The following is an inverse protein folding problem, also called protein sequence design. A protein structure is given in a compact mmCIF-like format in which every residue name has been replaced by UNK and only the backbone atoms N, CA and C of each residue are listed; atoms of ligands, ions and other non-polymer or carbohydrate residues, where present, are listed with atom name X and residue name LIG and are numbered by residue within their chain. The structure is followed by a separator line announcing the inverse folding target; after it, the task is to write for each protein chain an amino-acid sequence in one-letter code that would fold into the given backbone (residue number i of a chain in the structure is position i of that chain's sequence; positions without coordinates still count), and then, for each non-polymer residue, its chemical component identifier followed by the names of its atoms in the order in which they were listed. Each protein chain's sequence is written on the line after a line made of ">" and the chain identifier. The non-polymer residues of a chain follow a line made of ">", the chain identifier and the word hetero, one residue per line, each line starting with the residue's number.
data_IF_974894259249
#
_entry.id   IF_974894259249
#
_cell.length_a   1.000
_cell.length_b   1.000
_cell.length_c   1.000
_cell.angle_alpha   90.00
_cell.angle_beta   90.00
_cell.angle_gamma   90.00
#
_symmetry.space_group_name_H-M   'P 1'
#
loop_
_entity.id
_entity.type
_entity.pdbx_description
1 polymer ?
#
# COMPACT_ATOMS: atom_id res chain seq x y z
N UNK A 1 -23.01 -11.59 5.49
CA UNK A 1 -21.67 -11.48 6.48
C UNK A 1 -21.68 -10.03 6.72
N UNK A 2 -21.62 -10.29 7.56
CA UNK A 2 -21.73 -8.27 8.73
C UNK A 2 -20.49 -8.33 8.37
N UNK A 3 -19.96 -6.62 8.04
CA UNK A 3 -19.15 -5.71 8.28
C UNK A 3 -18.06 -6.08 9.62
N UNK A 4 -18.51 -6.07 10.62
CA UNK A 4 -17.58 -7.04 11.72
C UNK A 4 -16.37 -8.33 11.53
N UNK A 5 -17.75 -8.85 10.64
CA UNK A 5 -17.03 -10.66 10.74
C UNK A 5 -15.74 -10.46 9.63
N UNK A 6 -15.83 -9.77 8.84
CA UNK A 6 -14.95 -9.10 7.46
C UNK A 6 -13.39 -8.85 8.24
N UNK A 7 -13.71 -7.27 8.98
CA UNK A 7 -13.03 -6.75 10.11
C UNK A 7 -11.95 -7.81 11.01
N UNK A 8 -12.86 -8.45 11.51
CA UNK A 8 -12.08 -9.74 12.16
C UNK A 8 -11.45 -10.36 11.90
N UNK A 9 -11.68 -11.11 10.69
CA UNK A 9 -10.64 -11.99 9.46
C UNK A 9 -9.27 -11.46 8.95
N UNK A 10 -9.32 -9.81 9.02
CA UNK A 10 -8.40 -9.10 8.52
C UNK A 10 -7.67 -9.17 9.98
N UNK A 11 -8.11 -8.43 11.40
CA UNK A 11 -7.25 -8.62 12.38
C UNK A 11 -6.69 -10.05 12.84
N UNK A 12 -7.46 -11.44 12.45
CA UNK A 12 -6.89 -12.55 12.77
C UNK A 12 -5.68 -12.49 11.61
N UNK A 13 -6.20 -12.68 10.52
CA UNK A 13 -4.80 -12.22 9.81
C UNK A 13 -3.31 -11.86 10.14
N UNK A 14 -3.45 -10.34 10.76
CA UNK A 14 -2.62 -9.46 10.77
C UNK A 14 -2.10 -10.24 12.13
N UNK A 15 -2.76 -10.38 13.08
CA UNK A 15 -2.24 -11.23 13.91
C UNK A 15 -1.05 -12.21 13.62
N UNK A 16 -1.51 -13.21 12.80
CA UNK A 16 -0.74 -14.17 11.81
C UNK A 16 0.57 -14.29 11.62
N UNK A 17 0.38 -12.75 11.28
CA UNK A 17 1.76 -12.32 10.46
C UNK A 17 3.06 -11.70 11.39
N UNK A 18 2.30 -11.32 12.75
CA UNK A 18 3.39 -10.96 13.36
C UNK A 18 4.72 -11.74 13.79
N UNK A 19 5.92 -11.22 13.72
CA UNK A 19 6.83 -11.65 13.72
C UNK A 19 6.87 -12.24 15.42
N UNK A 20 7.15 -13.46 15.87
CA UNK A 20 7.60 -13.92 17.34
C UNK A 20 8.18 -12.63 18.59
N UNK A 21 8.88 -12.23 17.81
CA UNK A 21 9.84 -11.15 18.86
C UNK A 21 9.28 -10.00 19.16
N UNK A 22 7.88 -9.66 18.57
CA UNK A 22 6.58 -8.42 19.20
C UNK A 22 5.83 -9.18 20.27
N UNK A 23 5.31 -10.52 20.45
CA UNK A 23 5.23 -11.16 21.12
C UNK A 23 6.26 -10.81 22.86
N UNK A 24 7.43 -11.03 22.62
CA UNK A 24 8.07 -11.21 23.53
C UNK A 24 8.80 -9.28 23.90
N UNK A 25 8.37 -8.61 23.22
CA UNK A 25 8.27 -7.07 23.43
C UNK A 25 7.47 -6.76 24.87
N UNK A 26 6.18 -7.31 24.64
CA UNK A 26 4.66 -6.72 25.49
C UNK A 26 4.63 -6.99 26.84
N UNK A 27 5.62 -8.61 26.59
CA UNK A 27 5.67 -9.82 27.69
C UNK A 27 6.79 -8.89 28.75
N UNK A 28 7.79 -7.89 28.36
CA UNK A 28 8.69 -7.83 28.66
C UNK A 28 8.60 -6.43 29.38
N UNK A 29 7.57 -5.51 28.67
CA UNK A 29 6.90 -3.86 29.23
C UNK A 29 5.37 -4.00 30.41
N UNK A 30 5.25 -5.25 29.99
CA UNK A 30 3.96 -5.97 31.38
C UNK A 30 5.05 -6.38 32.51
N UNK A 31 6.45 -6.92 32.74
CA UNK A 31 6.72 -7.30 33.94
C UNK A 31 7.33 -6.21 34.63
N UNK A 32 7.78 -4.83 33.94
CA UNK A 32 8.35 -4.00 33.93
C UNK A 32 7.66 -2.91 34.80
N UNK A 33 5.97 -3.09 34.77
CA UNK A 33 4.90 -2.56 35.85
C UNK A 33 5.23 -3.34 36.42
N UNK A 34 5.45 -4.04 37.18
CA UNK A 34 5.39 -4.46 38.35
C UNK A 34 5.35 -4.51 39.75
N UNK A 35 6.51 -2.97 39.55
CA UNK A 35 7.35 -2.49 40.74
C UNK A 35 6.18 -1.47 41.23
N UNK A 36 5.03 -0.69 40.40
CA UNK A 36 4.49 -0.03 40.42
C UNK A 36 3.40 -0.13 41.72
N UNK A 37 2.78 -0.75 42.33
CA UNK A 37 1.82 -1.82 43.01
C UNK A 37 1.60 -0.14 44.46
N UNK A 38 2.75 0.06 44.74
CA UNK A 38 2.76 1.16 45.89
C UNK A 38 1.90 2.75 45.36
N UNK A 39 2.09 2.88 44.35
CA UNK A 39 1.57 4.59 43.90
C UNK A 39 -0.13 4.06 43.89
N UNK A 40 -0.56 3.50 43.12
CA UNK A 40 -2.11 3.50 43.20
C UNK A 40 -2.77 3.81 44.02
N UNK A 41 -2.56 4.32 45.44
CA UNK A 41 -3.56 4.39 47.02
C UNK A 41 -3.52 6.16 47.10
N UNK A 42 -2.14 6.59 46.30
CA UNK A 42 -2.42 7.86 45.98
C UNK A 42 -2.85 8.93 45.22
N UNK A 43 -3.88 8.38 43.97
CA UNK A 43 -4.15 8.86 43.20
C UNK A 43 -5.20 8.32 42.41
N UNK A 44 -6.43 7.98 42.96
CA UNK A 44 -7.28 7.22 41.96
C UNK A 44 -8.01 7.85 40.89
N UNK A 45 -7.84 9.14 40.91
CA UNK A 45 -8.79 9.77 39.79
C UNK A 45 -8.32 10.10 38.34
N UNK A 46 -6.76 9.65 37.96
CA UNK A 46 -6.44 9.79 36.72
C UNK A 46 -6.16 8.63 35.66
N UNK A 47 -7.13 7.64 36.51
CA UNK A 47 -7.06 6.24 35.68
C UNK A 47 -7.93 6.00 34.96
N UNK A 48 -9.09 6.23 34.85
CA UNK A 48 -10.59 6.38 34.92
C UNK A 48 -10.54 6.41 33.06
N UNK A 49 -9.60 7.31 32.64
CA UNK A 49 -10.37 8.30 31.34
C UNK A 49 -9.27 8.19 30.47
N UNK A 50 -8.03 6.97 30.70
CA UNK A 50 -7.06 6.76 29.98
C UNK A 50 -7.07 5.49 28.93
N UNK A 51 -8.17 4.52 29.54
CA UNK A 51 -8.67 3.15 29.84
C UNK A 51 -9.62 2.95 28.96
N UNK A 52 -10.59 3.85 28.35
CA UNK A 52 -11.75 3.75 27.89
C UNK A 52 -11.91 4.27 26.93
N UNK A 53 -10.85 4.87 26.03
CA UNK A 53 -10.40 5.39 24.58
C UNK A 53 -9.78 4.29 23.98
N UNK A 54 -9.32 3.23 24.34
CA UNK A 54 -8.22 2.32 23.72
C UNK A 54 -8.93 1.38 23.07
N UNK A 55 -10.34 0.61 23.55
CA UNK A 55 -11.22 -0.29 22.90
C UNK A 55 -11.79 0.15 21.92
N UNK A 56 -12.28 1.28 21.67
CA UNK A 56 -13.15 2.13 20.39
C UNK A 56 -12.05 2.98 19.44
N UNK A 57 -11.28 2.83 19.38
CA UNK A 57 -10.11 3.37 18.60
C UNK A 57 -10.32 2.93 16.91
N UNK A 58 -10.61 1.43 16.86
CA UNK A 58 -9.98 0.90 15.71
C UNK A 58 -11.60 1.09 14.94
N UNK A 59 -13.06 1.09 15.62
CA UNK A 59 -14.12 0.97 15.20
C UNK A 59 -14.44 2.86 13.92
N UNK A 60 -13.55 3.79 14.39
CA UNK A 60 -13.74 4.82 13.95
C UNK A 60 -14.00 4.36 12.42
N UNK A 61 -15.20 5.27 11.80
CA UNK A 61 -15.43 4.87 9.89
C UNK A 61 -14.70 4.86 9.36
N UNK A 62 -14.06 6.39 9.11
CA UNK A 62 -12.89 6.58 8.71
C UNK A 62 -12.12 5.77 8.56
N UNK A 63 -11.00 5.04 9.53
CA UNK A 63 -10.28 4.11 9.58
C UNK A 63 -10.68 2.90 9.09
N UNK A 64 -11.26 2.14 8.89
CA UNK A 64 -12.14 1.25 8.65
C UNK A 64 -12.24 1.18 6.73
N UNK A 65 -12.84 2.81 6.31
CA UNK A 65 -12.28 2.97 4.76
C UNK A 65 -11.39 3.28 4.42
N UNK A 66 -10.26 3.76 5.50
CA UNK A 66 -8.50 3.95 4.53
C UNK A 66 -8.23 2.18 4.41
N UNK A 67 -8.60 1.54 5.40
CA UNK A 67 -7.80 0.48 5.43
C UNK A 67 -8.50 -0.81 4.46
N UNK A 68 -10.00 -0.59 3.97
CA UNK A 68 -10.57 -0.80 3.16
C UNK A 68 -9.96 -0.65 1.25
N UNK A 69 -9.62 1.20 1.62
CA UNK A 69 -8.95 1.61 0.14
C UNK A 69 -7.42 1.62 0.00
N UNK A 70 -6.45 0.72 0.92
CA UNK A 70 -5.25 0.25 1.09
C UNK A 70 -5.37 -1.15 0.88
N UNK A 71 -5.99 -1.84 0.87
CA UNK A 71 -6.27 -3.50 0.75
C UNK A 71 -6.39 -3.20 -0.80
N UNK A 72 -7.47 -2.75 -1.37
CA UNK A 72 -7.92 -2.39 -3.31
C UNK A 72 -6.85 -1.74 -3.91
N UNK A 73 -6.40 -0.92 -3.13
CA UNK A 73 -5.32 -0.36 -3.97
C UNK A 73 -4.14 -0.05 -3.14
N UNK A 74 -3.04 -0.90 -2.94
CA UNK A 74 -1.55 -1.11 -2.24
C UNK A 74 -1.00 0.26 -3.30
N UNK A 75 -0.27 0.74 -1.79
CA UNK A 75 0.74 1.61 -2.50
C UNK A 75 -0.19 2.82 -3.20
N UNK A 76 -0.97 3.49 -2.71
CA UNK A 76 -2.04 4.73 -3.06
C UNK A 76 -1.58 5.47 -2.26
N UNK A 77 -1.21 6.72 -2.56
CA UNK A 77 -0.36 7.89 -2.58
C UNK A 77 -1.55 9.10 -1.67
N UNK A 78 -0.99 10.42 -1.02
CA UNK A 78 -2.02 10.55 -0.01
C UNK A 78 -3.33 11.50 -0.82
N UNK A 79 -2.30 12.00 -1.69
CA UNK A 79 -3.99 12.61 -2.74
C UNK A 79 -4.87 12.29 -3.51
N UNK A 80 -4.38 10.67 -3.53
CA UNK A 80 -5.40 9.90 -4.32
C UNK A 80 -6.23 9.65 -3.22
N UNK A 81 -5.58 9.12 -2.07
CA UNK A 81 -6.39 8.50 -0.90
C UNK A 81 -7.52 9.47 -0.12
N UNK A 82 -7.12 10.77 -0.83
CA UNK A 82 -7.69 11.62 0.11
C UNK A 82 -8.98 12.08 -1.02
N UNK A 83 -8.48 11.77 -1.93
CA UNK A 83 -10.19 12.14 -3.36
C UNK A 83 -10.83 10.82 -2.93
N UNK A 84 -10.05 9.89 -2.81
CA UNK A 84 -11.05 9.00 -2.89
C UNK A 84 -11.60 8.34 -1.42
N UNK A 85 -11.80 8.94 -0.63
CA UNK A 85 -11.93 8.74 0.78
C UNK A 85 -13.62 10.11 0.95
N UNK A 86 -12.63 11.15 0.18
CA UNK A 86 -13.61 12.57 0.07
C UNK A 86 -13.33 13.32 1.86
N UNK A 87 -12.21 12.75 2.57
CA UNK A 87 -11.85 13.11 3.76
C UNK A 87 -10.86 14.53 3.93
N UNK A 88 -11.32 15.09 5.07
CA UNK A 88 -10.37 16.43 5.25
C UNK A 88 -8.65 16.44 5.37
N UNK A 89 -8.06 16.87 4.86
CA UNK A 89 -6.51 16.64 4.80
C UNK A 89 -6.20 16.69 6.07
N UNK A 90 -6.16 17.10 7.28
CA UNK A 90 -5.70 17.32 8.53
C UNK A 90 -6.27 15.76 8.81
N UNK A 91 -8.00 15.51 8.77
CA UNK A 91 -8.33 14.34 9.85
C UNK A 91 -7.97 13.28 8.70
N UNK A 92 -7.71 13.20 7.49
CA UNK A 92 -6.96 12.03 7.00
C UNK A 92 -5.61 11.68 7.28
N UNK A 93 -4.59 12.95 7.65
CA UNK A 93 -3.59 12.43 8.06
C UNK A 93 -3.38 12.33 9.40
N UNK A 94 -4.14 12.75 10.54
CA UNK A 94 -4.68 12.43 11.73
C UNK A 94 -4.98 10.57 11.74
N UNK A 95 -5.43 9.94 11.13
CA UNK A 95 -5.83 8.53 11.16
C UNK A 95 -4.76 7.83 10.40
N UNK A 96 -4.01 8.40 9.42
CA UNK A 96 -2.99 7.75 9.01
C UNK A 96 -1.68 7.56 9.89
N UNK A 97 -1.23 8.58 10.71
CA UNK A 97 -0.50 8.51 11.69
C UNK A 97 -0.51 7.77 12.82
N UNK A 98 -2.10 7.63 13.08
CA UNK A 98 -2.26 6.43 14.37
C UNK A 98 -1.87 5.25 13.91
N UNK A 99 -2.87 4.59 12.61
CA UNK A 99 -2.69 3.37 11.80
C UNK A 99 -0.67 3.22 11.63
N UNK A 100 -0.19 4.07 11.39
CA UNK A 100 0.99 4.26 11.07
C UNK A 100 1.79 3.62 12.25
N UNK A 101 1.68 4.12 13.18
CA UNK A 101 2.02 3.91 14.62
C UNK A 101 1.24 2.54 15.38
N UNK A 102 0.33 1.93 14.85
CA UNK A 102 0.01 1.19 15.64
C UNK A 102 0.08 -0.14 14.38
N UNK A 103 1.52 0.09 13.64
CA UNK A 103 2.00 -1.21 12.43
C UNK A 103 1.04 -1.70 11.83
N UNK A 104 -0.44 -1.04 11.30
CA UNK A 104 -1.37 -1.49 10.36
C UNK A 104 -0.87 -0.78 9.21
N UNK A 105 -0.37 0.27 8.77
CA UNK A 105 0.02 1.08 7.73
C UNK A 105 1.42 1.07 7.41
N UNK A 106 1.73 0.87 6.87
CA UNK A 106 3.09 0.91 6.32
C UNK A 106 3.61 2.03 5.00
N UNK A 107 4.56 2.51 5.59
CA UNK A 107 4.64 3.93 4.62
C UNK A 107 5.83 3.45 4.06
N UNK A 108 5.93 3.56 2.33
CA UNK A 108 7.57 3.29 1.57
C UNK A 108 7.23 4.63 0.88
N UNK A 109 8.34 5.12 0.37
CA UNK A 109 9.18 6.01 -0.55
C UNK A 109 9.37 5.26 -1.83
N UNK A 110 8.39 5.31 -3.02
CA UNK A 110 8.74 5.17 -4.21
C UNK A 110 8.81 5.70 -5.31
N UNK A 111 9.89 6.44 -5.72
CA UNK A 111 9.87 7.55 -7.13
C UNK A 111 9.86 8.07 -6.82
N UNK A 112 9.76 8.91 -5.61
CA UNK A 112 10.05 10.29 -4.91
C UNK A 112 8.53 10.29 -4.36
N UNK A 113 7.84 9.60 -4.76
CA UNK A 113 6.14 9.99 -3.90
C UNK A 113 6.22 8.21 -2.50
N UNK A 114 5.70 9.13 -1.93
CA UNK A 114 4.88 8.68 -0.25
C UNK A 114 3.78 7.28 -0.80
N UNK A 115 3.81 6.18 -0.45
CA UNK A 115 2.74 5.31 -1.22
C UNK A 115 2.87 4.70 0.30
N UNK A 116 1.75 4.38 0.70
CA UNK A 116 0.87 3.57 2.24
C UNK A 116 0.24 2.52 1.55
N UNK A 117 0.68 1.67 2.29
CA UNK A 117 -0.24 0.18 2.24
C UNK A 117 -0.44 -0.51 3.69
N UNK A 118 -1.39 -1.32 3.44
CA UNK A 118 -2.16 -2.11 4.50
C UNK A 118 -1.08 -3.21 5.00
N UNK A 119 -0.83 -3.59 6.25
CA UNK A 119 0.43 -4.53 6.19
C UNK A 119 1.87 -4.04 5.61
N UNK A 120 2.59 -5.39 5.26
CA UNK A 120 3.60 -5.16 4.40
C UNK A 120 3.31 -4.98 3.24
N UNK A 121 4.22 -4.55 2.25
CA UNK A 121 4.04 -4.07 0.74
C UNK A 121 4.64 -5.59 0.32
N UNK A 122 5.89 -6.46 1.02
CA UNK A 122 5.98 -7.86 0.10
C UNK A 122 4.68 -8.56 0.29
N UNK A 123 3.80 -8.49 1.07
CA UNK A 123 2.65 -9.81 1.36
C UNK A 123 1.38 -8.91 0.28
N UNK A 124 1.55 -8.06 -0.51
CA UNK A 124 0.96 -7.67 -1.50
C UNK A 124 0.54 -9.24 -2.46
N UNK A 125 -1.16 -9.44 -2.50
CA UNK A 125 -1.37 -10.62 -3.96
C UNK A 125 -0.49 -10.87 -4.67
N UNK A 126 -0.39 -9.27 -5.15
CA UNK A 126 0.21 -9.01 -6.80
C UNK A 126 2.04 -9.48 -7.10
N UNK A 127 2.46 -9.69 -5.58
CA UNK A 127 3.73 -10.45 -5.65
C UNK A 127 4.17 -11.72 -5.08
N UNK A 128 3.08 -12.25 -4.97
CA UNK A 128 3.05 -13.75 -4.49
C UNK A 128 4.00 -14.41 -5.98
N UNK A 129 4.35 -15.51 -5.05
CA UNK A 129 5.58 -16.43 -5.53
C UNK A 129 7.06 -15.68 -6.19
N UNK A 130 7.02 -14.52 -5.76
CA UNK A 130 8.46 -13.49 -6.60
C UNK A 130 9.08 -13.58 -5.57
N UNK A 131 8.80 -14.16 -4.70
CA UNK A 131 10.13 -14.35 -3.32
C UNK A 131 10.55 -13.82 -2.78
N UNK A 132 10.10 -11.99 -2.81
CA UNK A 132 10.38 -11.06 -2.34
C UNK A 132 9.99 -10.67 -0.59
N UNK A 133 11.26 -10.33 -0.22
CA UNK A 133 11.19 -10.21 1.31
C UNK A 133 11.36 -8.53 1.85
N UNK A 134 12.25 -8.13 0.92
CA UNK A 134 12.11 -6.39 1.25
C UNK A 134 11.08 -5.99 0.90
N UNK A 135 10.53 -4.89 1.89
CA UNK A 135 9.44 -4.08 1.57
C UNK A 135 9.58 -3.22 0.66
N UNK A 136 10.68 -2.45 0.66
CA UNK A 136 11.53 -1.16 -0.52
C UNK A 136 11.02 -1.68 -1.87
N UNK A 137 11.75 -2.82 -1.86
CA UNK A 137 11.99 -3.59 -2.96
C UNK A 137 10.79 -4.27 -3.38
N UNK A 138 9.52 -4.96 -2.82
CA UNK A 138 8.22 -4.88 -2.66
C UNK A 138 7.64 -4.07 -3.84
N UNK A 139 7.44 -2.80 -2.83
CA UNK A 139 7.17 -1.30 -3.31
C UNK A 139 7.74 -1.00 -4.75
N UNK A 140 8.56 -1.07 -5.01
CA UNK A 140 9.57 -0.90 -6.31
C UNK A 140 8.74 -1.78 -7.26
N UNK A 141 8.43 -2.96 -6.89
CA UNK A 141 7.97 -3.83 -8.29
C UNK A 141 6.79 -3.67 -8.29
N UNK A 142 6.00 -2.79 -7.34
CA UNK A 142 4.54 -2.69 -7.95
C UNK A 142 4.10 -1.86 -8.62
N UNK A 143 2.85 -1.11 -9.51
CA UNK A 143 2.61 -0.37 -10.71
C UNK A 143 2.14 0.86 -9.65
N UNK A 144 3.21 1.33 -8.74
CA UNK A 144 2.60 2.51 -7.81
C UNK A 144 3.76 3.26 -8.01
N UNK A 145 3.60 4.59 -7.83
CA UNK A 145 4.15 5.90 -7.89
C UNK A 145 4.79 6.32 -9.10
N UNK A 146 3.90 6.04 -9.67
CA UNK A 146 4.33 6.27 -11.69
C UNK A 146 4.03 7.15 -11.99
N UNK A 147 4.96 7.80 -12.95
CA UNK A 147 4.44 9.30 -13.48
C UNK A 147 3.22 9.23 -14.60
N UNK A 148 2.87 10.07 -15.17
CA UNK A 148 2.15 9.97 -16.32
C UNK A 148 2.76 9.06 -17.45
N UNK A 149 3.82 9.35 -18.00
CA UNK A 149 4.64 8.62 -18.96
C UNK A 149 4.59 6.84 -19.13
N UNK A 150 5.14 6.71 -17.32
CA UNK A 150 5.03 5.34 -17.13
C UNK A 150 3.54 4.69 -17.19
N UNK A 151 2.64 5.59 -16.44
CA UNK A 151 1.14 5.20 -16.87
C UNK A 151 1.11 4.58 -18.20
N UNK A 152 0.99 5.56 -19.02
CA UNK A 152 0.78 5.14 -20.16
C UNK A 152 1.44 4.39 -21.09
N UNK A 153 2.77 3.61 -20.67
CA UNK A 153 3.31 2.64 -20.97
C UNK A 153 2.86 1.40 -20.28
N UNK A 154 2.62 1.39 -19.60
CA UNK A 154 1.98 -0.14 -19.01
C UNK A 154 0.59 -0.01 -19.45
N UNK A 155 -0.30 0.91 -19.51
CA UNK A 155 -1.63 0.82 -19.90
C UNK A 155 -1.57 -0.09 -21.20
N UNK A 156 -0.68 0.76 -21.89
CA UNK A 156 -0.34 0.17 -23.56
C UNK A 156 -0.20 -1.08 -23.61
N UNK A 157 1.21 -1.40 -22.91
CA UNK A 157 1.35 -2.69 -22.69
C UNK A 157 0.46 -3.71 -22.13
N UNK A 158 -0.28 -3.63 -21.48
CA UNK A 158 -1.48 -4.76 -20.89
C UNK A 158 -2.67 -4.76 -22.07
N UNK A 159 -2.86 -4.00 -23.17
CA UNK A 159 -3.07 -4.32 -24.14
C UNK A 159 -2.97 -5.48 -24.89
N UNK A 160 -3.48 -6.21 -25.72
CA UNK A 160 -3.09 -7.51 -26.23
C UNK A 160 -2.33 -7.40 -28.05
N UNK A 161 -2.20 -5.90 -28.19
CA UNK A 161 -1.09 -5.70 -29.43
C UNK A 161 -0.09 -4.80 -28.56
N UNK A 162 0.80 -5.96 -28.58
CA UNK A 162 2.35 -5.42 -27.77
C UNK A 162 3.09 -4.98 -28.78
N UNK A 163 3.70 -3.62 -28.98
CA UNK A 163 4.33 -2.94 -29.61
C UNK A 163 5.99 -3.83 -29.77
N UNK A 164 6.08 -3.82 -31.48
CA UNK A 164 7.67 -4.43 -31.47
C UNK A 164 8.26 -3.72 -31.35
N UNK A 165 8.85 -2.34 -30.81
CA UNK A 165 9.73 -1.56 -30.39
C UNK A 165 9.34 -0.25 -29.94
N UNK A 166 10.07 -0.14 -28.93
CA UNK A 166 10.22 1.54 -28.28
C UNK A 166 10.04 2.74 -29.39
N UNK A 167 10.66 2.29 -30.83
CA UNK A 167 9.94 3.71 -31.37
C UNK A 167 8.20 3.80 -31.90
N UNK A 168 7.71 2.27 -32.11
CA UNK A 168 6.60 1.88 -32.25
C UNK A 168 5.88 2.74 -30.92
N UNK A 169 6.40 1.98 -29.70
CA UNK A 169 5.37 2.51 -28.60
C UNK A 169 5.38 4.24 -28.29
N UNK A 170 6.40 4.81 -28.84
CA UNK A 170 6.53 6.37 -29.00
C UNK A 170 5.29 6.78 -29.62
N UNK A 171 5.63 6.28 -30.72
CA UNK A 171 4.67 7.10 -31.88
C UNK A 171 2.91 6.47 -31.57
N UNK A 172 2.79 5.27 -30.60
CA UNK A 172 1.05 4.84 -30.38
C UNK A 172 1.14 6.06 -29.46
N UNK A 173 2.06 6.59 -28.42
CA UNK A 173 1.07 7.20 -27.20
C UNK A 173 1.78 8.25 -27.02
N UNK A 174 2.02 9.08 -29.08
CA UNK A 174 2.15 10.60 -29.29
C UNK A 174 3.51 11.36 -28.09
N UNK A 175 4.45 10.32 -27.59
CA UNK A 175 5.37 11.02 -26.92
C UNK A 175 6.83 10.85 -27.32
N UNK A 176 7.45 11.18 -27.37
CA UNK A 176 8.63 11.15 -27.49
C UNK A 176 9.73 10.29 -27.37
N UNK A 177 10.41 9.66 -28.19
CA UNK A 177 11.09 8.08 -27.82
C UNK A 177 12.17 8.82 -27.39
N UNK A 178 12.64 9.81 -26.54
CA UNK A 178 13.75 10.56 -25.06
C UNK A 178 12.80 10.09 -24.04
N UNK A 179 11.51 10.63 -24.02
CA UNK A 179 10.98 10.17 -22.63
C UNK A 179 10.29 8.84 -22.22
N UNK A 180 9.70 8.13 -23.40
CA UNK A 180 9.73 6.30 -23.61
C UNK A 180 11.02 5.96 -23.20
N UNK A 181 11.83 5.98 -23.66
CA UNK A 181 12.97 5.43 -23.38
C UNK A 181 13.34 5.33 -21.81
N UNK A 182 13.26 6.82 -20.89
CA UNK A 182 13.45 6.88 -20.25
C UNK A 182 12.63 6.48 -18.87
N UNK A 183 11.07 6.44 -19.67
CA UNK A 183 10.21 5.94 -18.99
C UNK A 183 10.59 3.93 -18.65
N UNK A 184 10.64 3.64 -19.79
CA UNK A 184 11.05 2.23 -19.77
C UNK A 184 12.72 2.08 -18.76
N UNK A 185 13.34 2.65 -18.78
CA UNK A 185 14.23 2.37 -18.37
C UNK A 185 14.39 2.12 -16.65
N UNK A 186 13.59 3.52 -16.29
CA UNK A 186 13.19 3.58 -14.93
C UNK A 186 12.04 2.33 -14.11
N UNK A 187 10.91 1.76 -15.14
CA UNK A 187 10.21 0.56 -15.12
C UNK A 187 10.93 -0.39 -15.23
N UNK A 188 12.05 -0.82 -16.05
CA UNK A 188 12.57 -2.05 -15.79
C UNK A 188 13.73 -2.00 -14.74
N UNK A 189 14.61 -1.26 -14.06
CA UNK A 189 15.15 -0.70 -13.10
C UNK A 189 14.40 -1.15 -11.62
N UNK A 190 13.30 -0.73 -11.88
CA UNK A 190 11.97 -1.25 -10.99
C UNK A 190 11.38 -2.61 -10.78
N UNK A 191 11.69 -3.71 -11.99
CA UNK A 191 11.51 -4.53 -12.75
C UNK A 191 10.00 -5.12 -12.42
N UNK A 192 8.98 -3.57 -12.87
CA UNK A 192 7.56 -4.13 -13.91
C UNK A 192 7.78 -3.91 -15.12
N UNK A 193 8.92 -3.80 -15.91
CA UNK A 193 9.16 -4.26 -17.25
C UNK A 193 10.12 -5.58 -17.18
N UNK A 194 10.30 -6.73 -17.95
CA UNK A 194 11.61 -7.55 -18.52
C UNK A 194 13.17 -6.69 -19.18
N UNK A 195 13.33 -7.33 -18.82
CA UNK A 195 15.11 -6.67 -19.26
C UNK A 195 15.22 -7.10 -20.53
N UNK A 196 14.60 -7.90 -21.20
CA UNK A 196 14.50 -8.40 -22.82
C UNK A 196 13.47 -7.61 -23.66
N UNK A 197 12.27 -7.30 -23.17
CA UNK A 197 11.26 -6.70 -24.19
C UNK A 197 10.55 -5.57 -24.04
N UNK A 198 9.70 -5.49 -24.53
CA UNK A 198 8.67 -4.97 -23.93
C UNK A 198 7.42 -5.16 -23.68
N UNK A 199 7.46 -6.58 -22.48
CA UNK A 199 6.60 -7.11 -22.12
C UNK A 199 6.38 -6.80 -20.16
N UNK A 200 5.47 -6.81 -19.52
CA UNK A 200 5.24 -6.56 -18.16
C UNK A 200 6.06 -7.83 -17.67
N UNK A 201 6.84 -7.81 -16.06
CA UNK A 201 6.91 -8.60 -15.68
C UNK A 201 5.81 -9.61 -15.34
N UNK A 202 6.23 -10.71 -14.65
CA UNK A 202 4.95 -11.91 -14.83
C UNK A 202 4.31 -12.02 -13.91
N UNK A 203 4.61 -11.06 -12.54
CA UNK A 203 3.76 -10.95 -11.53
C UNK A 203 3.08 -9.55 -12.16
N UNK A 204 3.20 -8.88 -12.73
CA UNK A 204 1.83 -8.05 -13.14
C UNK A 204 0.85 -9.10 -14.62
N UNK A 205 1.71 -9.65 -14.88
CA UNK A 205 0.41 -10.30 -15.99
C UNK A 205 -1.32 -10.66 -15.53
N UNK A 206 -1.03 -10.69 -14.18
CA UNK A 206 -2.46 -10.63 -13.52
C UNK A 206 -3.07 -9.74 -13.41
N UNK A 207 -2.50 -8.62 -13.75
CA UNK A 207 -2.88 -6.68 -12.91
C UNK A 207 -4.57 -6.45 -13.62
N UNK A 208 -5.56 -7.23 -14.62
CA UNK A 208 -6.32 -7.31 -15.34
C UNK A 208 -7.58 -7.91 -14.46
N UNK A 209 -6.98 -8.94 -13.67
CA UNK A 209 -7.73 -10.15 -13.16
C UNK A 209 -7.17 -10.55 -11.24
N UNK A 210 -6.36 -9.43 -10.92
CA UNK A 210 -6.22 -9.15 -9.83
C UNK A 210 -7.79 -8.31 -8.65
N UNK A 211 -7.64 -8.60 -7.66
CA UNK A 211 -8.50 -7.74 -6.97
C UNK A 211 -8.45 -6.59 -6.50
N UNK A 212 -7.24 -5.73 -6.83
CA UNK A 212 -6.35 -4.97 -6.83
C UNK A 212 -6.70 -3.78 -8.29
N UNK A 213 -7.23 -2.58 -7.72
CA UNK A 213 -7.64 -1.60 -8.18
C UNK A 213 -6.86 -0.66 -8.51
N UNK A 214 -6.05 -0.55 -9.81
CA UNK A 214 -5.50 1.07 -9.71
C UNK A 214 -6.19 1.67 -11.28
N UNK A 215 -7.10 2.80 -10.96
CA UNK A 215 -7.86 4.12 -11.13
C UNK A 215 -7.08 4.51 -12.34
N UNK A 216 -5.66 4.28 -12.65
CA UNK A 216 -5.33 5.14 -13.70
C UNK A 216 -4.84 3.86 -14.68
N UNK A 217 -5.17 2.38 -14.70
CA UNK A 217 -5.17 1.40 -15.67
C UNK A 217 -6.49 1.50 -16.58
N UNK A 218 -7.93 2.05 -15.92
CA UNK A 218 -8.81 2.51 -16.76
C UNK A 218 -8.68 2.95 -17.61
N UNK A 219 -8.12 4.08 -17.87
CA UNK A 219 -7.36 5.36 -18.60
C UNK A 219 -7.46 4.53 -20.08
N UNK A 220 -8.72 4.43 -20.86
CA UNK A 220 -8.34 4.20 -22.12
C UNK A 220 -7.69 5.20 -23.13
N UNK A 221 -6.42 4.94 -23.72
CA UNK A 221 -6.04 5.81 -24.66
C UNK A 221 -6.58 6.07 -25.59
N UNK A 222 -7.78 7.04 -25.43
CA UNK A 222 -8.29 7.63 -26.54
C UNK A 222 -7.50 8.18 -28.10
N UNK A 223 -7.12 7.48 -28.68
CA UNK A 223 -6.31 7.10 -29.72
C UNK A 223 -6.87 8.21 -30.57
N UNK A 224 -6.69 9.49 -30.31
CA UNK A 224 -7.15 10.41 -31.76
C UNK A 224 -6.02 10.21 -33.17
#
# INVERSE_FOLDING_TARGET
>A
PTLTTSIMALVDRWRLSRPWYMDSISAVAGAALGIGGVTQLLFPVAQGTMIAHRENDWEHPLRVRIVDALEKSPGIHFRELQRRLDAANGTLRHHLDILTKEGVVTIVPVNGRTCYYFGAPAQVEILEGTGVTDDARAAAMMPVGLSEVQKVVIARLTEENIPESQAQLARDLGRSRASVHSAISVLRKRGILSQSGLELAPHLNSLTRSNVDYPWLDIRIECS
#
